data_IF_015796346612
#
_entry.id   IF_015796346612
#
_cell.length_a   1.000
_cell.length_b   1.000
_cell.length_c   1.000
_cell.angle_alpha   90.00
_cell.angle_beta   90.00
_cell.angle_gamma   90.00
#
_symmetry.space_group_name_H-M   'P 1'
#
loop_
_entity.id
_entity.type
_entity.pdbx_description
1 polymer ?
#
# COMPACT_ATOMS: atom_id res chain seq x y z
N UNK A 1 9.36 12.39 22.47
CA UNK A 1 9.42 11.24 22.76
C UNK A 1 8.94 11.28 24.62
N UNK A 2 8.05 10.72 25.33
CA UNK A 2 7.68 10.80 26.82
C UNK A 2 8.94 9.45 27.26
N UNK A 3 8.79 9.89 28.66
CA UNK A 3 9.95 8.69 29.46
C UNK A 3 8.88 7.45 29.49
N UNK A 4 7.74 7.21 28.98
CA UNK A 4 6.78 6.00 28.63
C UNK A 4 7.52 5.32 27.42
N UNK A 5 7.50 6.15 26.53
CA UNK A 5 7.91 5.77 24.98
C UNK A 5 9.09 4.83 25.02
N UNK A 6 10.23 5.54 25.84
CA UNK A 6 11.46 4.94 26.05
C UNK A 6 11.79 3.79 26.59
N UNK A 7 10.91 3.91 27.17
CA UNK A 7 10.86 2.30 27.96
C UNK A 7 10.33 1.33 27.56
N UNK A 8 9.37 1.46 27.00
CA UNK A 8 8.44 0.40 25.65
C UNK A 8 10.10 -0.17 24.77
N UNK A 9 10.22 0.51 24.20
CA UNK A 9 11.50 0.64 23.07
C UNK A 9 12.11 -0.40 23.68
N UNK A 10 12.83 -0.45 24.87
CA UNK A 10 14.14 -0.88 25.14
C UNK A 10 13.62 -2.66 25.64
N UNK A 11 12.56 -2.67 26.39
CA UNK A 11 11.78 -4.11 26.67
C UNK A 11 11.36 -4.73 25.42
N UNK A 12 10.91 -3.82 24.46
CA UNK A 12 10.37 -4.11 23.09
C UNK A 12 11.85 -5.30 22.45
N UNK A 13 12.57 -4.76 22.29
CA UNK A 13 14.00 -5.16 21.99
C UNK A 13 14.56 -6.06 22.60
N UNK A 14 14.31 -6.63 23.94
CA UNK A 14 14.86 -7.73 24.56
C UNK A 14 14.01 -9.14 24.27
N UNK A 15 12.08 -8.19 24.36
CA UNK A 15 11.51 -9.22 23.96
C UNK A 15 11.42 -10.00 22.55
N UNK A 16 11.73 -9.10 21.80
CA UNK A 16 11.93 -9.49 20.71
C UNK A 16 13.31 -10.44 20.22
N UNK A 17 14.17 -10.20 20.59
CA UNK A 17 15.73 -11.25 21.07
C UNK A 17 15.27 -12.54 21.20
N UNK A 18 14.04 -12.47 22.49
CA UNK A 18 13.81 -13.38 23.10
C UNK A 18 12.78 -14.56 22.54
N UNK A 19 11.80 -13.73 21.43
CA UNK A 19 11.28 -14.24 20.52
C UNK A 19 11.90 -15.35 19.26
N UNK A 20 13.21 -14.77 18.79
CA UNK A 20 13.88 -15.00 17.81
C UNK A 20 14.23 -16.42 18.05
N UNK A 21 14.54 -17.09 19.44
CA UNK A 21 14.88 -18.12 19.53
C UNK A 21 13.83 -19.58 19.50
N UNK A 22 12.76 -18.94 19.85
CA UNK A 22 11.56 -20.07 19.42
C UNK A 22 10.21 -19.25 19.43
N UNK A 23 10.02 -18.96 18.43
CA UNK A 23 9.13 -18.41 17.89
C UNK A 23 7.86 -18.59 18.24
N UNK A 24 7.01 -19.81 18.36
CA UNK A 24 5.79 -20.99 18.34
C UNK A 24 5.80 -20.75 20.25
N UNK A 25 6.82 -20.63 20.78
CA UNK A 25 6.71 -20.43 22.31
C UNK A 25 6.59 -19.30 22.52
N UNK A 26 7.36 -18.36 22.30
CA UNK A 26 7.45 -16.94 22.34
C UNK A 26 6.50 -16.17 22.09
N UNK A 27 6.17 -16.21 21.24
CA UNK A 27 5.06 -14.95 20.42
C UNK A 27 3.52 -15.27 21.15
N UNK A 28 3.03 -16.04 21.62
CA UNK A 28 1.94 -16.25 22.68
C UNK A 28 2.33 -14.81 24.00
N UNK A 29 3.27 -14.92 24.59
CA UNK A 29 3.63 -14.40 25.88
C UNK A 29 3.99 -12.73 25.13
N UNK A 30 4.64 -12.49 23.58
CA UNK A 30 4.55 -11.08 23.12
C UNK A 30 2.83 -10.29 23.27
N UNK A 31 2.51 -11.22 22.40
CA UNK A 31 0.91 -10.93 22.80
C UNK A 31 0.13 -10.87 23.68
N UNK A 32 0.44 -11.26 25.16
CA UNK A 32 -0.33 -10.75 26.51
C UNK A 32 0.14 -9.57 27.11
N UNK A 33 2.14 -9.39 26.29
CA UNK A 33 2.52 -8.25 26.69
C UNK A 33 1.82 -7.15 25.76
N UNK A 34 1.16 -7.21 25.04
CA UNK A 34 0.48 -6.30 24.08
C UNK A 34 -0.33 -5.45 24.82
N UNK A 35 -1.11 -6.84 24.91
CA UNK A 35 -2.27 -6.52 25.59
C UNK A 35 -2.35 -6.20 27.09
N UNK A 36 -1.57 -6.47 27.32
CA UNK A 36 -1.26 -5.52 29.09
C UNK A 36 -0.80 -4.09 28.71
N UNK A 37 -0.53 -4.10 27.76
CA UNK A 37 -0.57 -1.97 27.41
C UNK A 37 -2.07 -1.53 27.24
N UNK A 38 -2.94 -2.29 27.65
CA UNK A 38 -4.55 -1.63 27.03
C UNK A 38 -4.99 -0.31 26.02
N UNK A 39 -4.55 -0.77 25.04
CA UNK A 39 -4.22 -0.12 23.95
C UNK A 39 -6.05 -0.66 23.33
N UNK A 40 -6.92 0.01 23.87
CA UNK A 40 -8.75 -0.45 23.30
C UNK A 40 -8.60 -1.30 22.35
N UNK A 41 -8.14 -0.15 21.37
CA UNK A 41 -8.22 -0.09 19.13
C UNK A 41 -7.58 -1.36 19.12
N UNK A 42 -6.52 -2.02 20.11
CA UNK A 42 -6.09 -2.94 19.58
C UNK A 42 -6.71 -4.32 19.79
N UNK A 43 -7.07 -4.19 20.76
CA UNK A 43 -8.41 -5.74 21.85
C UNK A 43 -9.17 -6.42 20.49
N UNK A 44 -9.67 -5.78 19.60
CA UNK A 44 -10.14 -6.64 18.15
C UNK A 44 -9.05 -7.30 18.01
N UNK A 45 -8.07 -6.72 17.18
CA UNK A 45 -6.97 -7.42 16.43
C UNK A 45 -6.08 -8.23 17.38
N UNK A 46 -6.14 -8.31 18.73
CA UNK A 46 -5.34 -9.05 19.05
C UNK A 46 -6.18 -10.66 19.56
N UNK A 47 -7.44 -10.57 19.33
CA UNK A 47 -8.05 -11.72 19.51
C UNK A 47 -7.85 -12.65 18.90
N UNK A 48 -7.84 -12.17 17.41
CA UNK A 48 -7.48 -12.70 16.21
C UNK A 48 -5.85 -13.41 16.01
N UNK A 49 -5.28 -12.38 16.60
CA UNK A 49 -3.95 -13.12 16.40
C UNK A 49 -4.15 -14.26 17.46
N UNK A 50 -4.49 -13.91 18.59
CA UNK A 50 -4.38 -15.03 19.67
C UNK A 50 -5.24 -16.40 18.95
N UNK A 51 -6.32 -16.41 18.14
CA UNK A 51 -6.99 -17.52 17.80
C UNK A 51 -6.08 -18.08 16.56
N UNK A 52 -5.45 -17.13 15.94
CA UNK A 52 -4.27 -18.18 14.55
C UNK A 52 -3.33 -18.37 15.51
N UNK A 53 -3.06 -18.18 16.40
CA UNK A 53 -1.81 -18.85 17.34
C UNK A 53 -2.06 -20.28 17.95
N UNK A 54 -3.66 -20.26 18.73
CA UNK A 54 -4.42 -21.54 19.04
C UNK A 54 -3.94 -22.73 17.98
N UNK A 55 -4.58 -22.40 16.71
CA UNK A 55 -4.45 -23.42 15.40
C UNK A 55 -3.07 -23.53 14.85
N UNK A 56 -2.10 -24.22 14.61
CA UNK A 56 -1.42 -24.53 14.13
C UNK A 56 -1.41 -25.22 12.53
N UNK A 57 -2.33 -25.55 12.31
CA UNK A 57 -3.12 -26.32 11.17
C UNK A 57 -3.87 -24.75 10.18
N UNK A 58 -3.97 -23.91 10.49
CA UNK A 58 -4.15 -22.50 10.25
C UNK A 58 -3.65 -21.71 9.04
N UNK A 59 -3.54 -21.37 7.93
CA UNK A 59 -2.87 -20.96 6.90
C UNK A 59 -1.65 -19.96 7.58
N UNK A 60 -2.85 -19.03 8.36
CA UNK A 60 -1.92 -17.51 9.05
C UNK A 60 -0.98 -17.77 10.13
N UNK A 61 -1.32 -19.18 10.84
CA UNK A 61 -0.02 -19.40 11.88
C UNK A 61 1.28 -20.20 10.71
N UNK A 62 1.49 -20.95 9.87
CA UNK A 62 2.11 -20.99 9.03
C UNK A 62 2.57 -19.83 7.93
N UNK A 63 1.87 -19.03 7.77
CA UNK A 63 2.69 -17.67 7.12
C UNK A 63 3.34 -16.53 8.37
N UNK A 64 2.85 -16.61 9.57
CA UNK A 64 3.90 -15.85 10.90
C UNK A 64 5.29 -16.61 10.59
N UNK A 65 4.78 -18.32 11.11
CA UNK A 65 6.16 -18.82 11.54
C UNK A 65 6.99 -18.73 10.19
N UNK A 66 6.80 -18.48 9.15
CA UNK A 66 7.15 -18.79 7.91
C UNK A 66 8.10 -17.51 7.81
N UNK A 67 7.52 -16.00 8.00
CA UNK A 67 8.32 -15.43 8.17
C UNK A 67 9.57 -15.52 9.36
N UNK A 68 9.27 -15.88 10.32
CA UNK A 68 10.58 -16.06 10.63
C UNK A 68 11.71 -16.82 10.58
N UNK A 69 11.63 -18.05 9.57
CA UNK A 69 12.08 -18.93 8.72
C UNK A 69 12.95 -18.30 7.55
N UNK A 70 12.17 -17.54 6.99
CA UNK A 70 12.47 -17.26 5.77
C UNK A 70 13.17 -15.72 6.08
N UNK A 71 13.06 -15.22 6.56
CA UNK A 71 13.77 -13.85 6.90
C UNK A 71 14.49 -13.49 7.76
N UNK A 72 15.76 -12.46 7.74
CA UNK A 72 16.60 -12.61 8.02
C UNK A 72 15.97 -11.74 10.10
N UNK A 73 16.02 -12.20 11.03
CA UNK A 73 15.56 -11.74 11.79
C UNK A 73 15.62 -10.88 12.29
N UNK A 74 16.70 -9.65 12.43
CA UNK A 74 17.48 -8.19 12.55
C UNK A 74 16.25 -7.83 12.18
N UNK A 75 16.04 -7.50 10.62
CA UNK A 75 15.37 -7.05 9.33
C UNK A 75 13.89 -7.61 10.24
N UNK A 76 13.73 -8.71 10.68
CA UNK A 76 12.26 -9.06 10.98
C UNK A 76 11.72 -8.21 12.51
N UNK A 77 12.55 -8.07 13.21
CA UNK A 77 12.85 -7.34 14.34
C UNK A 77 12.92 -5.63 13.92
N UNK A 78 13.30 -5.29 13.07
CA UNK A 78 13.05 -3.77 12.84
C UNK A 78 12.04 -3.57 12.14
N UNK A 79 11.32 -4.42 11.28
CA UNK A 79 10.10 -4.46 10.54
C UNK A 79 8.98 -4.41 11.28
N UNK A 80 8.50 -5.28 12.58
CA UNK A 80 7.62 -5.07 13.62
C UNK A 80 7.38 -4.05 14.38
N UNK A 81 9.12 -3.48 14.85
CA UNK A 81 9.73 -2.15 15.49
C UNK A 81 8.49 -1.24 14.89
N UNK A 82 8.87 -0.92 13.25
CA UNK A 82 8.95 0.57 12.58
C UNK A 82 7.39 0.25 11.99
N UNK A 83 6.90 -0.95 11.36
CA UNK A 83 6.00 -1.09 11.42
C UNK A 83 4.46 -1.20 12.02
N UNK A 84 4.96 -1.95 12.90
CA UNK A 84 4.10 -3.35 13.76
C UNK A 84 3.84 -2.10 14.88
N UNK A 85 4.62 -1.48 15.61
CA UNK A 85 4.29 -0.72 16.43
C UNK A 85 4.14 0.66 16.27
N UNK A 86 5.07 1.36 15.76
CA UNK A 86 5.80 2.43 15.48
C UNK A 86 4.52 3.14 14.35
N UNK A 87 4.46 2.55 13.40
CA UNK A 87 3.33 3.08 12.40
C UNK A 87 2.24 2.41 12.93
N UNK A 88 1.92 1.42 13.68
CA UNK A 88 0.49 0.78 13.53
C UNK A 88 0.03 1.29 15.07
N UNK A 89 0.56 0.21 15.78
CA UNK A 89 -0.21 0.30 17.74
C UNK A 89 -0.38 1.49 18.41
N UNK A 90 1.38 2.19 17.96
CA UNK A 90 1.36 3.50 18.87
C UNK A 90 1.03 4.76 17.91
N UNK A 91 1.14 5.06 16.93
CA UNK A 91 0.17 5.93 16.21
C UNK A 91 -1.08 5.90 15.88
N UNK A 92 -1.92 4.81 16.35
CA UNK A 92 -3.39 5.14 15.70
C UNK A 92 -3.93 5.88 16.72
N UNK A 93 -4.01 5.35 17.97
CA UNK A 93 -4.14 6.67 18.94
C UNK A 93 -4.31 7.83 18.78
N UNK A 94 -2.68 8.29 18.89
CA UNK A 94 -2.80 9.66 18.38
C UNK A 94 -3.34 10.39 17.33
N UNK A 95 -2.85 9.75 16.39
CA UNK A 95 -3.25 10.12 14.67
C UNK A 95 -5.06 10.44 14.90
N UNK A 96 -5.35 9.53 15.49
CA UNK A 96 -7.03 10.03 15.60
C UNK A 96 -6.98 11.25 17.05
N UNK A 97 -6.09 11.56 17.66
CA UNK A 97 -6.12 13.01 19.15
C UNK A 97 -5.80 14.25 18.03
N UNK A 98 -4.79 13.69 16.97
CA UNK A 98 -4.61 14.66 16.22
C UNK A 98 -5.60 15.13 15.20
N UNK A 99 -6.35 14.50 14.34
CA UNK A 99 -7.44 14.35 13.53
C UNK A 99 -8.80 15.62 14.00
N UNK A 100 -8.86 14.97 15.60
CA UNK A 100 -10.06 15.87 16.30
C UNK A 100 -9.63 17.09 16.59
N UNK A 101 -8.21 17.29 16.80
CA UNK A 101 -7.27 18.29 17.48
C UNK A 101 -7.32 19.67 16.00
N UNK A 102 -6.79 18.99 15.12
CA UNK A 102 -6.98 19.67 13.74
C UNK A 102 -7.93 19.67 13.38
N UNK A 103 -9.57 18.99 12.67
CA UNK A 103 -9.81 19.05 12.02
C UNK A 103 -9.86 18.45 10.86
N UNK A 104 -8.98 17.86 10.50
CA UNK A 104 -8.25 17.19 9.31
C UNK A 104 -8.63 15.69 9.47
N UNK A 105 -8.17 14.44 8.41
CA UNK A 105 -7.97 13.30 8.15
C UNK A 105 -6.23 13.24 8.61
N UNK A 106 -5.22 12.80 9.17
CA UNK A 106 -4.60 12.33 9.59
C UNK A 106 -3.90 10.56 9.03
N UNK A 107 -3.31 11.15 8.12
CA UNK A 107 -2.85 9.31 7.30
C UNK A 107 -2.00 8.50 8.23
N UNK A 108 -2.38 7.57 7.76
CA UNK A 108 -0.78 6.87 8.22
C UNK A 108 0.28 6.17 7.73
N UNK A 109 -0.06 6.57 6.30
CA UNK A 109 1.46 6.36 5.11
C UNK A 109 0.94 7.55 4.65
N UNK A 110 2.76 7.75 3.82
CA UNK A 110 2.37 9.13 2.37
C UNK A 110 3.44 8.33 1.69
N UNK A 111 2.76 8.12 0.51
CA UNK A 111 3.38 7.41 -0.70
C UNK A 111 4.20 8.84 -1.85
N UNK A 112 5.08 8.87 -1.68
CA UNK A 112 5.98 9.86 -2.66
C UNK A 112 6.75 9.86 -3.52
N UNK A 113 7.04 10.33 -4.57
CA UNK A 113 7.37 10.11 -5.99
C UNK A 113 8.52 10.98 -5.85
N UNK A 114 9.87 10.43 -5.61
CA UNK A 114 10.99 11.02 -5.39
C UNK A 114 11.57 11.28 -6.97
N UNK A 115 11.35 10.80 -7.90
CA UNK A 115 11.56 11.47 -9.24
C UNK A 115 10.79 10.60 -10.34
N UNK A 116 9.96 11.39 -11.44
CA UNK A 116 9.86 11.20 -12.08
C UNK A 116 10.74 10.45 -13.37
N UNK A 117 11.63 9.92 -13.34
CA UNK A 117 12.76 9.42 -14.19
C UNK A 117 12.43 7.77 -13.77
N UNK A 118 12.64 6.96 -14.87
CA UNK A 118 12.44 5.50 -14.72
C UNK A 118 12.82 5.11 -16.04
N UNK A 119 13.64 3.79 -15.77
CA UNK A 119 14.78 3.06 -16.45
C UNK A 119 14.04 2.44 -17.93
N UNK A 120 12.79 1.77 -17.47
CA UNK A 120 11.72 1.43 -18.20
C UNK A 120 10.56 2.51 -18.80
N UNK A 121 9.66 2.00 -20.04
CA UNK A 121 8.77 3.05 -20.51
C UNK A 121 7.32 1.69 -20.97
N UNK A 122 6.29 1.64 -19.55
CA UNK A 122 5.43 0.20 -19.87
C UNK A 122 4.66 0.88 -20.34
N UNK A 123 3.69 0.18 -21.07
CA UNK A 123 2.44 0.23 -21.80
C UNK A 123 1.53 0.56 -20.87
N UNK A 124 0.88 2.13 -20.87
CA UNK A 124 -0.16 2.55 -19.89
C UNK A 124 -0.20 2.34 -18.37
N UNK A 125 1.46 3.18 -18.31
CA UNK A 125 1.69 3.31 -17.25
C UNK A 125 1.04 4.62 -16.76
N UNK A 126 0.63 5.07 -15.70
CA UNK A 126 -0.22 6.03 -15.31
C UNK A 126 0.92 7.33 -14.57
N UNK A 127 2.53 6.97 -14.35
CA UNK A 127 3.32 7.73 -13.26
C UNK A 127 4.37 8.23 -14.92
N UNK A 128 4.12 7.79 -16.09
CA UNK A 128 4.16 8.08 -16.90
C UNK A 128 3.67 9.47 -17.59
N UNK A 129 2.63 10.44 -17.14
CA UNK A 129 1.86 11.56 -16.94
C UNK A 129 2.85 12.42 -16.64
N UNK A 130 3.81 12.49 -15.49
CA UNK A 130 4.57 13.75 -14.70
C UNK A 130 5.75 13.68 -15.56
N UNK A 131 5.69 13.12 -16.73
CA UNK A 131 7.22 13.01 -18.08
C UNK A 131 8.29 12.55 -16.47
N UNK A 132 9.45 13.11 -16.92
CA UNK A 132 10.93 11.88 -16.81
C UNK A 132 11.79 13.10 -16.36
N UNK A 133 11.83 13.72 -15.86
CA UNK A 133 12.66 15.05 -15.31
C UNK A 133 12.61 15.58 -14.06
N UNK A 134 11.37 15.46 -13.43
CA UNK A 134 11.11 16.15 -12.22
C UNK A 134 11.16 14.92 -10.84
N UNK A 135 12.35 16.32 -9.62
CA UNK A 135 12.94 14.93 -8.83
C UNK A 135 13.29 16.34 -7.73
N UNK A 136 12.72 15.76 -6.58
CA UNK A 136 12.16 16.04 -5.39
C UNK A 136 13.84 16.22 -4.64
N UNK A 137 14.04 17.11 -4.05
CA UNK A 137 15.74 17.67 -3.65
C UNK A 137 15.44 16.65 -2.23
N UNK A 138 16.63 16.15 -1.92
CA UNK A 138 17.28 15.11 -0.94
C UNK A 138 16.56 15.86 0.39
N UNK A 139 16.81 17.54 0.48
CA UNK A 139 16.32 18.26 1.53
C UNK A 139 14.50 18.35 2.36
N UNK A 140 14.07 18.10 1.05
CA UNK A 140 12.53 18.32 0.39
C UNK A 140 11.91 16.74 0.90
N UNK A 141 12.94 15.26 0.79
CA UNK A 141 12.15 14.06 0.75
C UNK A 141 12.34 14.04 2.84
N UNK A 142 13.61 14.38 2.99
CA UNK A 142 13.82 14.27 4.71
C UNK A 142 12.93 15.45 5.26
N UNK A 143 12.78 16.10 4.94
CA UNK A 143 11.46 17.62 5.75
C UNK A 143 10.01 16.81 5.20
N UNK A 144 9.62 15.93 4.37
CA UNK A 144 8.43 15.29 4.64
C UNK A 144 8.13 14.40 5.62
N UNK A 145 9.25 13.37 5.80
CA UNK A 145 9.88 12.34 6.67
C UNK A 145 9.57 13.60 8.39
N UNK A 146 10.03 14.49 8.46
CA UNK A 146 9.96 14.93 9.79
C UNK A 146 8.91 15.35 9.96
N UNK A 147 8.20 16.38 8.81
CA UNK A 147 6.64 16.97 9.18
C UNK A 147 5.55 15.61 9.38
N UNK A 148 5.77 14.59 8.58
CA UNK A 148 5.08 13.39 9.23
C UNK A 148 5.39 12.57 10.84
N UNK A 149 6.34 12.36 11.24
CA UNK A 149 6.40 12.28 12.44
C UNK A 149 6.01 12.91 13.16
N UNK A 150 5.91 14.06 13.18
CA UNK A 150 5.10 15.18 14.01
C UNK A 150 3.63 15.00 14.12
N UNK A 151 3.15 14.50 12.99
CA UNK A 151 1.93 14.16 12.78
C UNK A 151 1.84 12.10 12.95
N UNK A 152 2.72 11.55 13.99
CA UNK A 152 2.47 9.88 14.20
C UNK A 152 2.38 9.46 12.56
N UNK A 153 3.44 9.94 11.38
CA UNK A 153 3.15 9.24 10.56
C UNK A 153 4.74 8.60 10.86
N UNK A 154 4.79 7.02 10.62
CA UNK A 154 6.10 6.45 10.02
C UNK A 154 6.63 5.56 9.20
N UNK A 155 5.05 5.14 8.53
CA UNK A 155 5.17 4.32 6.98
C UNK A 155 5.55 5.16 6.11
N UNK A 156 6.13 5.03 4.98
CA UNK A 156 6.51 5.91 3.68
C UNK A 156 6.52 4.78 2.67
N UNK A 157 6.25 5.20 1.48
CA UNK A 157 6.00 4.47 0.38
C UNK A 157 6.48 4.99 -0.94
N UNK A 158 7.48 4.86 -1.43
CA UNK A 158 7.96 5.30 -2.69
C UNK A 158 7.16 4.60 -4.15
N UNK A 159 7.16 5.98 -4.81
CA UNK A 159 6.77 5.25 -6.32
C UNK A 159 7.45 6.05 -7.46
N UNK A 160 6.81 6.71 -8.27
CA UNK A 160 6.73 7.75 -9.55
C UNK A 160 7.26 6.75 -10.71
N UNK A 161 8.69 7.28 -11.30
CA UNK A 161 8.79 6.56 -12.38
C UNK A 161 9.70 5.13 -11.94
N UNK A 162 10.60 5.45 -11.35
CA UNK A 162 11.21 4.07 -10.84
C UNK A 162 12.25 4.97 -9.34
N UNK A 163 11.45 4.36 -8.43
CA UNK A 163 12.48 4.95 -7.04
C UNK A 163 13.63 4.85 -7.04
N UNK A 164 13.99 2.99 -6.90
CA UNK A 164 15.15 3.04 -7.07
C UNK A 164 16.01 3.62 -8.04
N UNK A 165 16.20 4.39 -8.96
CA UNK A 165 16.21 5.71 -9.77
C UNK A 165 17.24 6.47 -8.81
N UNK A 166 16.63 6.71 -7.41
CA UNK A 166 17.12 7.55 -6.12
C UNK A 166 17.51 7.14 -4.94
N UNK A 167 18.31 5.22 -5.32
CA UNK A 167 18.29 4.32 -4.08
C UNK A 167 19.54 4.99 -3.11
N UNK A 168 20.32 5.72 -3.29
CA UNK A 168 21.42 6.32 -2.46
C UNK A 168 20.60 6.97 -1.94
N UNK A 169 19.70 8.01 -2.26
CA UNK A 169 18.77 9.46 -1.42
C UNK A 169 17.87 8.08 -0.31
N UNK A 170 17.45 7.31 -1.01
CA UNK A 170 16.64 6.18 0.00
C UNK A 170 17.09 5.70 1.23
N UNK A 171 18.43 4.94 0.83
CA UNK A 171 19.11 4.05 2.28
C UNK A 171 19.59 5.15 3.07
N UNK A 172 19.75 6.57 2.57
CA UNK A 172 20.56 7.78 3.59
C UNK A 172 18.91 8.29 4.63
N UNK A 173 18.01 8.21 3.87
CA UNK A 173 16.48 8.23 4.33
C UNK A 173 16.49 7.40 5.43
N UNK A 174 16.61 6.02 5.16
CA UNK A 174 16.49 4.98 6.41
C UNK A 174 17.45 4.89 7.47
N UNK A 175 18.60 5.65 7.18
CA UNK A 175 19.92 5.73 8.08
C UNK A 175 19.59 6.78 9.09
N UNK A 176 18.68 7.96 8.63
CA UNK A 176 18.43 9.49 8.89
C UNK A 176 17.07 8.81 9.90
N UNK A 177 16.34 7.93 9.68
CA UNK A 177 15.00 7.81 9.91
C UNK A 177 14.70 6.00 10.17
N UNK A 178 15.56 5.57 11.50
CA UNK A 178 15.72 4.77 11.87
C UNK A 178 14.22 3.91 12.21
N UNK A 179 13.88 4.58 12.68
CA UNK A 179 12.00 4.24 13.70
C UNK A 179 11.07 4.38 12.73
N UNK A 180 11.37 4.75 11.49
CA UNK A 180 10.33 4.97 10.60
C UNK A 180 10.69 2.91 9.51
N UNK A 181 9.21 2.99 9.16
CA UNK A 181 9.42 1.88 7.98
C UNK A 181 9.05 2.75 6.38
N UNK A 182 10.60 1.84 5.98
CA UNK A 182 10.26 2.49 4.47
C UNK A 182 9.56 1.00 3.27
N UNK A 183 9.28 1.47 1.79
CA UNK A 183 9.11 0.41 1.14
C UNK A 183 8.75 1.16 -0.01
N UNK A 184 9.01 0.46 -1.25
CA UNK A 184 8.97 1.28 -2.73
C UNK A 184 8.21 -0.04 -3.57
N UNK A 185 7.55 0.63 -4.40
CA UNK A 185 6.97 -0.14 -5.93
C UNK A 185 7.65 0.41 -6.54
N UNK A 186 8.99 -0.65 -7.07
CA UNK A 186 9.76 -0.67 -8.15
C UNK A 186 9.25 -1.72 -9.23
N UNK A 187 10.04 -1.55 -10.29
CA UNK A 187 10.16 -2.67 -11.58
C UNK A 187 11.12 -3.73 -11.51
N UNK A 188 11.93 -3.56 -10.11
CA UNK A 188 13.03 -4.51 -9.67
C UNK A 188 14.00 -4.66 -10.23
N UNK A 189 14.29 -3.78 -11.91
CA UNK A 189 15.82 -4.02 -12.38
C UNK A 189 17.04 -3.43 -11.73
N UNK A 190 16.86 -2.69 -10.34
CA UNK A 190 17.71 -1.95 -10.18
C UNK A 190 18.43 -2.40 -8.97
N UNK A 191 17.82 -4.05 -8.49
CA UNK A 191 17.89 -4.34 -7.30
C UNK A 191 19.08 -5.89 -7.41
N UNK A 192 20.28 -4.97 -7.28
CA UNK A 192 21.67 -6.52 -7.44
C UNK A 192 21.93 -6.57 -6.50
N UNK A 193 22.66 -7.52 -5.93
CA UNK A 193 23.59 -7.51 -4.90
C UNK A 193 23.94 -6.71 -3.78
N UNK A 194 24.74 -5.32 -3.98
CA UNK A 194 25.34 -4.46 -3.36
C UNK A 194 24.12 -3.82 -2.72
N UNK A 195 22.76 -3.27 -3.45
CA UNK A 195 21.65 -2.97 -2.83
C UNK A 195 21.14 -3.73 -1.76
N UNK A 196 20.78 -5.23 -1.87
CA UNK A 196 20.45 -6.02 -1.14
C UNK A 196 21.19 -6.10 0.24
N UNK A 197 22.40 -5.69 0.02
CA UNK A 197 23.92 -5.29 1.31
C UNK A 197 23.15 -3.96 1.97
N UNK A 198 22.88 -3.47 1.09
CA UNK A 198 22.40 -1.90 1.95
C UNK A 198 20.84 -2.24 2.84
N UNK A 199 20.19 -3.02 2.19
CA UNK A 199 18.62 -3.47 3.11
C UNK A 199 19.21 -4.07 4.14
N UNK A 200 19.88 -4.94 3.72
CA UNK A 200 20.58 -6.00 5.32
C UNK A 200 20.98 -4.97 6.48
N UNK A 201 21.72 -3.70 5.79
CA UNK A 201 22.53 -3.06 6.58
C UNK A 201 21.43 -2.01 7.64
N UNK A 202 20.26 -1.78 6.84
CA UNK A 202 19.27 -0.28 6.85
C UNK A 202 18.42 -1.58 7.79
N UNK A 203 17.74 -2.04 7.15
CA UNK A 203 16.86 -3.38 8.17
C UNK A 203 15.56 -2.67 7.89
N UNK A 204 15.12 -1.68 7.45
CA UNK A 204 13.55 -0.72 7.75
C UNK A 204 13.10 -0.59 6.24
N UNK A 205 13.85 -0.75 5.11
CA UNK A 205 13.41 -1.00 3.83
C UNK A 205 12.72 -2.26 2.92
N UNK A 206 11.48 -2.32 2.13
CA UNK A 206 10.89 -3.28 2.10
C UNK A 206 10.83 -3.18 0.26
N UNK A 207 11.24 -3.78 -0.78
CA UNK A 207 10.94 -3.52 -2.05
C UNK A 207 9.67 -4.43 -2.19
N UNK A 208 8.64 -3.61 -3.23
CA UNK A 208 7.22 -4.29 -3.54
C UNK A 208 7.49 -4.43 -4.98
N UNK A 209 8.24 -5.53 -5.74
CA UNK A 209 8.29 -5.92 -7.04
C UNK A 209 7.30 -6.23 -7.85
N UNK A 210 7.14 -5.03 -8.77
CA UNK A 210 6.10 -4.96 -9.99
C UNK A 210 6.22 -6.41 -11.19
N UNK A 211 5.40 -7.08 -11.36
CA UNK A 211 5.03 -8.15 -11.85
C UNK A 211 3.53 -8.56 -12.09
N UNK A 212 3.60 -8.92 -13.62
CA UNK A 212 2.17 -8.48 -14.05
C UNK A 212 1.91 -10.29 -14.82
N UNK A 213 2.22 -11.47 -14.17
CA UNK A 213 1.96 -12.63 -14.29
C UNK A 213 3.37 -13.52 -14.93
N UNK A 214 3.20 -14.14 -15.69
CA UNK A 214 4.22 -14.86 -16.51
C UNK A 214 5.31 -14.03 -17.31
N UNK A 215 6.61 -14.48 -17.88
CA UNK A 215 7.38 -13.96 -18.81
C UNK A 215 6.49 -12.81 -19.73
N UNK A 216 5.62 -13.63 -20.75
CA UNK A 216 4.91 -13.21 -22.21
C UNK A 216 3.89 -12.02 -21.21
N UNK A 217 3.16 -12.08 -20.22
CA UNK A 217 2.53 -11.01 -19.71
C UNK A 217 3.34 -9.79 -18.77
N UNK A 218 4.35 -9.80 -18.43
CA UNK A 218 4.90 -9.00 -18.11
C UNK A 218 6.14 -7.96 -19.19
N UNK A 219 6.73 -9.21 -19.84
CA UNK A 219 7.35 -8.22 -21.46
C UNK A 219 6.81 -7.35 -21.87
N UNK A 220 5.02 -8.27 -22.09
CA UNK A 220 4.20 -7.13 -23.04
C UNK A 220 3.72 -5.86 -22.35
N UNK A 221 3.90 -5.57 -21.05
CA UNK A 221 3.50 -4.31 -20.74
C UNK A 221 4.78 -3.50 -20.23
N UNK A 222 5.87 -4.47 -19.99
CA UNK A 222 7.18 -3.79 -19.51
C UNK A 222 8.41 -3.76 -20.54
N UNK A 223 8.19 -4.11 -21.17
CA UNK A 223 9.56 -4.49 -22.23
C UNK A 223 10.23 -5.78 -22.06
N UNK A 224 10.91 -6.60 -23.28
CA UNK A 224 11.82 -7.98 -23.20
C UNK A 224 12.33 -8.26 -22.45
N UNK A 225 12.59 -9.14 -21.80
CA UNK A 225 13.41 -9.09 -20.89
C UNK A 225 13.49 -8.99 -19.80
N UNK A 226 12.41 -8.17 -19.40
CA UNK A 226 11.67 -7.29 -17.98
C UNK A 226 11.57 -8.26 -17.00
N UNK A 227 11.14 -9.51 -17.13
CA UNK A 227 10.65 -10.91 -16.01
C UNK A 227 11.49 -11.48 -15.58
N UNK A 228 12.84 -12.15 -16.26
CA UNK A 228 13.75 -12.29 -16.49
C UNK A 228 14.92 -12.04 -15.23
N UNK A 229 14.93 -10.51 -15.31
CA UNK A 229 15.29 -9.21 -14.15
C UNK A 229 14.90 -9.02 -12.99
N UNK A 230 13.54 -9.02 -13.16
CA UNK A 230 12.71 -9.32 -12.14
C UNK A 230 12.74 -10.82 -11.26
N UNK A 231 12.53 -11.68 -12.00
CA UNK A 231 13.06 -13.11 -11.02
C UNK A 231 14.36 -12.89 -10.56
N UNK A 232 15.30 -12.28 -11.33
CA UNK A 232 16.76 -11.99 -10.75
C UNK A 232 16.79 -11.67 -8.94
N UNK A 233 15.97 -10.60 -9.40
CA UNK A 233 15.78 -9.64 -7.69
C UNK A 233 15.31 -10.09 -6.99
N UNK A 234 14.11 -11.28 -6.92
CA UNK A 234 13.21 -11.69 -5.86
C UNK A 234 14.30 -12.88 -5.61
N UNK A 235 15.37 -13.72 -6.56
CA UNK A 235 16.00 -14.93 -5.98
C UNK A 235 17.31 -14.43 -5.08
N UNK A 236 17.50 -13.04 -5.48
CA UNK A 236 18.46 -12.23 -4.45
C UNK A 236 18.21 -12.01 -3.42
N UNK A 237 16.99 -11.31 -3.36
CA UNK A 237 15.90 -10.87 -1.93
C UNK A 237 15.98 -12.21 -1.24
N UNK A 238 15.09 -13.23 -1.79
CA UNK A 238 15.41 -14.64 -0.95
C UNK A 238 16.26 -15.55 -0.42
N UNK A 239 17.52 -15.36 -1.38
CA UNK A 239 18.47 -15.61 -0.63
C UNK A 239 19.23 -15.03 0.31
N UNK A 240 19.41 -13.47 0.03
CA UNK A 240 19.68 -12.62 1.37
C UNK A 240 18.69 -12.71 2.39
N UNK A 241 17.24 -13.45 2.30
CA UNK A 241 16.46 -13.65 3.57
C UNK A 241 15.67 -12.13 3.86
N UNK A 242 15.72 -11.38 2.71
CA UNK A 242 15.24 -9.87 3.12
C UNK A 242 13.62 -10.14 2.35
N UNK A 243 12.64 -9.50 3.13
CA UNK A 243 11.43 -9.41 2.94
C UNK A 243 10.82 -8.30 1.93
N UNK A 244 9.93 -9.11 0.98
CA UNK A 244 9.66 -8.38 0.22
C UNK A 244 8.28 -8.87 -0.54
N UNK A 245 7.10 -8.15 -1.06
CA UNK A 245 5.93 -8.15 -1.60
C UNK A 245 6.53 -7.79 -2.75
N UNK A 246 5.21 -8.17 -3.71
CA UNK A 246 4.48 -8.54 -5.26
C UNK A 246 3.50 -7.47 -5.71
N UNK A 247 3.59 -6.90 -6.54
CA UNK A 247 2.82 -5.97 -6.96
C UNK A 247 1.83 -5.87 -8.72
N UNK A 248 0.78 -6.47 -8.25
CA UNK A 248 0.12 -6.79 -9.41
C UNK A 248 -0.71 -6.09 -10.19
N UNK A 249 -0.64 -5.68 -11.11
CA UNK A 249 -1.68 -4.70 -11.68
C UNK A 249 -2.59 -5.54 -12.73
N UNK A 250 -3.76 -5.74 -12.45
CA UNK A 250 -4.48 -6.93 -13.46
C UNK A 250 -5.56 -5.82 -14.71
N UNK A 251 -5.35 -6.06 -15.57
CA UNK A 251 -6.38 -5.81 -16.54
C UNK A 251 -7.27 -6.32 -17.24
N UNK A 252 -7.98 -6.18 -18.08
CA UNK A 252 -9.15 -7.02 -18.85
C UNK A 252 -8.10 -8.46 -19.79
N UNK A 253 -7.19 -7.97 -20.23
CA UNK A 253 -6.62 -9.30 -20.54
C UNK A 253 -5.51 -10.49 -19.50
N UNK A 254 -5.37 -10.02 -18.52
CA UNK A 254 -3.90 -10.46 -17.61
C UNK A 254 -5.66 -11.23 -16.45
N UNK A 255 -6.62 -10.94 -16.05
CA UNK A 255 -6.67 -11.21 -14.91
C UNK A 255 -7.24 -12.50 -14.56
N UNK A 256 -7.76 -13.42 -15.44
CA UNK A 256 -7.35 -15.19 -15.32
C UNK A 256 -6.08 -15.54 -14.74
N UNK A 257 -5.09 -14.73 -15.90
CA UNK A 257 -3.51 -15.16 -14.99
C UNK A 257 -3.07 -14.64 -13.85
N UNK A 258 -3.29 -13.44 -13.08
CA UNK A 258 -3.04 -12.67 -11.99
C UNK A 258 -3.97 -13.41 -10.49
N UNK A 259 -5.14 -13.65 -10.79
CA UNK A 259 -6.51 -14.71 -10.51
C UNK A 259 -6.44 -15.94 -10.27
N UNK A 260 -5.16 -16.66 -11.18
CA UNK A 260 -4.83 -17.95 -11.23
C UNK A 260 -4.24 -18.53 -9.71
N UNK A 261 -4.58 -19.80 -9.71
CA UNK A 261 -4.06 -20.67 -8.46
C UNK A 261 -2.55 -20.99 -8.76
N UNK A 262 -2.12 -20.97 -9.50
CA UNK A 262 -0.57 -21.16 -10.46
C UNK A 262 0.18 -19.74 -10.08
N UNK A 263 -0.29 -18.61 -10.30
CA UNK A 263 0.02 -17.83 -10.15
C UNK A 263 0.35 -17.08 -8.32
N UNK A 264 -0.55 -17.76 -7.83
CA UNK A 264 -0.39 -17.34 -6.74
C UNK A 264 0.71 -18.57 -6.01
N UNK A 265 0.78 -19.42 -6.11
CA UNK A 265 1.72 -20.50 -6.16
C UNK A 265 2.75 -20.08 -6.15
N UNK A 266 3.10 -19.43 -7.50
CA UNK A 266 4.23 -18.66 -7.99
C UNK A 266 4.72 -17.80 -7.71
N UNK A 267 3.98 -17.15 -6.95
CA UNK A 267 4.10 -15.26 -5.59
C UNK A 267 5.20 -16.12 -4.57
N UNK A 268 4.42 -17.37 -4.19
CA UNK A 268 4.95 -17.78 -2.85
C UNK A 268 6.42 -18.92 -3.02
N UNK A 269 6.23 -19.67 -3.86
CA UNK A 269 7.94 -19.83 -4.49
C UNK A 269 8.96 -18.95 -4.72
N UNK A 270 8.59 -18.04 -5.45
CA UNK A 270 9.56 -16.41 -5.61
C UNK A 270 10.27 -16.28 -4.21
N UNK A 271 9.22 -16.27 -2.75
CA UNK A 271 9.51 -15.91 -1.92
C UNK A 271 8.49 -14.23 -1.26
N UNK A 272 7.89 -14.54 -2.08
CA UNK A 272 7.26 -13.04 -2.00
C UNK A 272 6.20 -13.60 -0.54
N UNK A 273 5.88 -12.23 0.63
CA UNK A 273 5.15 -12.42 1.90
C UNK A 273 4.37 -11.92 1.43
N UNK A 274 3.54 -10.71 1.11
CA UNK A 274 2.93 -10.19 0.40
C UNK A 274 2.57 -10.15 -0.87
N UNK A 275 1.34 -9.69 -1.13
CA UNK A 275 0.50 -8.93 -2.64
C UNK A 275 -0.14 -8.04 -2.91
N UNK A 276 0.27 -6.84 -3.49
CA UNK A 276 -0.64 -5.51 -3.83
C UNK A 276 -1.73 -6.11 -5.36
N UNK A 277 -2.76 -6.21 -5.37
CA UNK A 277 -3.18 -6.17 -6.29
C UNK A 277 -3.83 -4.79 -6.39
N UNK A 278 -4.12 -4.44 -8.16
CA UNK A 278 -4.45 -3.28 -8.10
C UNK A 278 -5.19 -3.44 -9.87
N UNK A 279 -6.22 -2.76 -9.75
CA UNK A 279 -7.10 -2.77 -10.92
C UNK A 279 -6.52 -2.20 -11.61
N UNK A 280 -6.43 -1.80 -13.20
CA UNK A 280 -6.05 -0.87 -14.01
C UNK A 280 -6.90 0.29 -14.36
N UNK A 281 -6.93 1.40 -13.85
CA UNK A 281 -7.32 2.56 -14.00
C UNK A 281 -6.91 3.27 -15.15
N UNK A 282 -7.78 3.90 -15.92
CA UNK A 282 -7.17 5.00 -17.16
C UNK A 282 -7.03 6.22 -16.90
N UNK A 283 -6.21 6.64 -16.12
CA UNK A 283 -5.76 7.75 -15.59
C UNK A 283 -4.70 8.73 -17.03
N UNK A 284 -4.90 9.70 -17.75
CA UNK A 284 -4.11 10.12 -18.52
C UNK A 284 -4.71 10.46 -19.63
N UNK A 285 -4.67 11.22 -20.65
CA UNK A 285 -4.86 11.18 -21.82
C UNK A 285 -4.82 9.96 -22.84
N UNK A 286 -3.40 9.99 -22.55
CA UNK A 286 -3.22 8.63 -23.93
C UNK A 286 -3.51 6.81 -22.68
N UNK A 287 -4.10 6.97 -21.56
CA UNK A 287 -5.05 6.15 -21.28
C UNK A 287 -6.01 4.93 -22.12
N UNK A 288 -5.87 3.85 -22.38
CA UNK A 288 -6.19 2.44 -22.91
C UNK A 288 -7.50 2.04 -22.23
N UNK A 289 -8.81 2.70 -21.99
CA UNK A 289 -9.82 1.81 -21.42
C UNK A 289 -10.41 0.62 -21.55
N UNK A 290 -10.10 0.12 -22.98
CA UNK A 290 -10.06 -1.11 -23.29
C UNK A 290 -9.74 -2.15 -22.19
N UNK A 291 -8.53 -1.46 -21.25
CA UNK A 291 -7.79 -2.50 -20.71
C UNK A 291 -8.25 -2.74 -19.04
N UNK A 292 -9.30 -1.97 -18.83
CA UNK A 292 -10.10 -2.20 -17.74
C UNK A 292 -11.06 -3.20 -17.41
N UNK A 293 -10.90 -3.80 -16.57
CA UNK A 293 -11.66 -4.96 -16.45
C UNK A 293 -12.86 -4.79 -16.37
N UNK A 294 -13.76 -5.75 -16.98
CA UNK A 294 -15.15 -6.06 -16.91
C UNK A 294 -15.86 -6.35 -15.14
N UNK A 295 -16.91 -6.02 -14.91
CA UNK A 295 -17.52 -6.48 -13.66
C UNK A 295 -17.55 -7.87 -13.69
N UNK A 296 -17.73 -8.17 -14.32
CA UNK A 296 -17.36 -9.84 -13.75
C UNK A 296 -15.88 -10.46 -13.67
N UNK A 297 -14.88 -9.76 -14.44
CA UNK A 297 -13.57 -9.65 -14.00
C UNK A 297 -13.14 -9.22 -12.65
N UNK A 298 -13.57 -8.44 -12.09
CA UNK A 298 -13.44 -8.01 -10.95
C UNK A 298 -14.04 -8.70 -10.05
N UNK A 299 -15.21 -9.47 -10.06
CA UNK A 299 -15.98 -9.97 -9.41
C UNK A 299 -15.17 -11.06 -9.07
N UNK A 300 -14.60 -11.64 -10.28
CA UNK A 300 -13.60 -13.19 -10.35
C UNK A 300 -12.13 -12.45 -9.24
N UNK A 301 -11.77 -11.90 -9.03
CA UNK A 301 -10.82 -11.27 -8.50
C UNK A 301 -10.90 -10.99 -7.16
N UNK A 302 -11.93 -10.24 -6.43
CA UNK A 302 -12.28 -10.51 -5.19
C UNK A 302 -12.87 -12.09 -5.19
N UNK A 303 -13.21 -13.04 -5.86
CA UNK A 303 -13.35 -14.63 -4.82
C UNK A 303 -12.38 -14.86 -5.09
N UNK A 304 -11.46 -14.60 -6.06
CA UNK A 304 -10.24 -15.48 -6.20
C UNK A 304 -9.15 -15.00 -4.87
N UNK A 305 -9.02 -13.61 -4.41
CA UNK A 305 -8.38 -12.81 -3.68
C UNK A 305 -8.52 -14.05 -2.17
N UNK A 306 -10.14 -13.87 -1.54
CA UNK A 306 -10.47 -14.03 -0.65
C UNK A 306 -10.38 -16.10 -0.51
N UNK A 307 -10.94 -16.54 -1.48
CA UNK A 307 -10.41 -18.00 -1.64
C UNK A 307 -8.78 -17.99 -0.77
N UNK A 308 -8.13 -17.54 -1.61
CA UNK A 308 -6.44 -17.80 -1.51
C UNK A 308 -6.49 -17.14 -0.15
N UNK A 309 -6.60 -15.83 0.47
CA UNK A 309 -6.71 -15.76 1.88
C UNK A 309 -6.82 -17.13 2.74
N UNK A 310 -7.70 -17.73 2.60
CA UNK A 310 -7.86 -19.03 3.47
C UNK A 310 -6.89 -20.04 3.13
N UNK A 311 -6.29 -20.34 1.50
CA UNK A 311 -5.69 -21.62 1.55
C UNK A 311 -4.38 -21.14 1.32
N UNK A 312 -3.48 -20.10 0.94
CA UNK A 312 -2.47 -20.06 0.95
C UNK A 312 -1.59 -18.97 1.37
N UNK A 313 -0.36 -19.32 2.59
CA UNK A 313 0.30 -17.87 3.60
C UNK A 313 0.93 -17.40 2.53
N UNK A 314 0.16 -16.36 1.82
CA UNK A 314 0.83 -14.88 1.04
C UNK A 314 -0.45 -13.69 2.06
N UNK A 315 -0.10 -13.05 2.48
CA UNK A 315 -1.08 -11.76 2.62
C UNK A 315 -1.20 -10.92 1.81
N UNK A 316 -2.45 -10.77 0.94
CA UNK A 316 -2.54 -10.01 0.14
C UNK A 316 -3.94 -8.93 0.42
N UNK A 317 -3.34 -7.93 -0.39
CA UNK A 317 -4.38 -6.34 -0.41
C UNK A 317 -4.86 -6.32 -1.83
N UNK A 318 -6.42 -5.69 -1.77
CA UNK A 318 -6.87 -5.77 -3.10
C UNK A 318 -7.61 -4.41 -2.89
N UNK A 319 -6.85 -3.21 -3.80
CA UNK A 319 -6.98 -2.02 -3.36
C UNK A 319 -8.14 -1.39 -3.83
N UNK A 320 -9.35 -2.03 -4.61
CA UNK A 320 -10.80 -2.08 -5.04
C UNK A 320 -11.56 -2.72 -4.42
N UNK A 321 -11.31 -4.07 -4.03
CA UNK A 321 -12.06 -4.84 -3.56
C UNK A 321 -12.22 -5.09 -1.58
N UNK A 322 -11.14 -4.27 -1.05
CA UNK A 322 -11.16 -4.87 0.27
C UNK A 322 -12.12 -3.59 0.68
N UNK A 323 -12.82 -2.42 0.25
CA UNK A 323 -13.45 -1.60 1.00
C UNK A 323 -14.08 -2.34 2.04
N UNK A 324 -14.96 -3.21 1.81
CA UNK A 324 -15.60 -3.94 3.28
C UNK A 324 -14.30 -3.90 4.67
N UNK A 325 -13.10 -4.38 4.20
CA UNK A 325 -12.05 -4.22 5.49
C UNK A 325 -11.41 -3.02 5.64
N UNK A 326 -11.23 -1.77 4.75
CA UNK A 326 -10.57 -0.74 4.89
C UNK A 326 -11.86 0.61 5.56
N UNK A 327 -13.44 0.00 5.23
CA UNK A 327 -14.32 1.32 5.40
C UNK A 327 -14.59 2.20 4.31
N UNK A 328 -13.96 1.49 3.48
CA UNK A 328 -14.66 2.28 1.93
C UNK A 328 -13.23 2.77 1.59
N UNK A 329 -13.28 4.08 0.75
CA UNK A 329 -12.08 4.50 -0.06
C UNK A 329 -10.94 5.65 1.17
N UNK A 330 -10.17 5.05 0.87
CA UNK A 330 -8.47 5.76 2.19
C UNK A 330 -7.70 7.00 1.89
N UNK A 331 -8.50 7.13 0.58
CA UNK A 331 -7.40 8.53 -0.34
C UNK A 331 -8.02 9.75 0.56
N UNK A 332 -7.64 10.90 0.36
CA UNK A 332 -7.93 12.18 1.04
C UNK A 332 -7.05 12.16 2.42
N UNK A 333 -5.73 11.80 2.76
CA UNK A 333 -5.60 11.69 4.15
C UNK A 333 -5.99 11.03 5.05
N UNK A 334 -7.03 10.13 4.45
CA UNK A 334 -7.88 9.30 5.84
C UNK A 334 -6.62 8.18 5.99
N UNK A 335 -6.19 7.38 5.10
CA UNK A 335 -5.16 6.41 5.39
C UNK A 335 -4.01 6.84 4.44
N UNK A 336 -4.29 7.15 3.52
CA UNK A 336 -3.17 7.53 2.35
C UNK A 336 -3.24 9.29 2.02
N UNK A 337 -1.97 9.64 1.89
CA UNK A 337 -1.61 11.17 0.83
C UNK A 337 -0.71 10.54 -0.48
N UNK A 338 -0.78 10.92 -1.45
CA UNK A 338 0.37 10.80 -2.41
C UNK A 338 1.48 12.35 -2.66
N UNK A 339 2.68 12.80 -2.75
CA UNK A 339 3.45 13.20 -3.12
C UNK A 339 3.92 13.45 -4.69
N UNK A 340 3.88 14.20 -5.77
CA UNK A 340 4.26 13.38 -6.70
C UNK A 340 5.62 14.67 -6.97
N UNK A 341 6.40 13.58 -8.10
CA UNK A 341 7.97 14.36 -8.30
C UNK A 341 8.22 15.64 -8.20
N UNK A 342 6.59 16.53 -9.02
CA UNK A 342 6.73 17.88 -8.70
C UNK A 342 6.63 18.54 -7.15
N UNK A 343 6.46 17.99 -6.34
CA UNK A 343 5.91 18.42 -5.28
C UNK A 343 4.45 18.52 -4.69
N UNK A 344 3.37 17.98 -5.66
CA UNK A 344 2.00 18.26 -5.47
C UNK A 344 1.69 17.07 -4.66
N UNK A 345 0.42 17.80 -3.78
CA UNK A 345 0.20 17.03 -2.63
C UNK A 345 -1.28 16.40 -3.24
N UNK A 346 -1.36 15.50 -3.69
CA UNK A 346 -2.75 14.47 -4.14
C UNK A 346 -3.24 13.79 -2.85
N UNK A 347 -4.33 13.96 -3.04
CA UNK A 347 -5.36 13.09 -2.43
C UNK A 347 -4.89 11.21 -2.41
N UNK A 348 -5.17 10.78 -4.06
CA UNK A 348 -4.51 9.67 -4.17
C UNK A 348 -3.46 9.64 -5.60
N UNK A 349 -2.88 8.41 -5.65
CA UNK A 349 -1.54 7.84 -6.40
C UNK A 349 -2.53 8.28 -7.55
N UNK A 350 -3.60 7.79 -8.26
CA UNK A 350 -4.65 7.86 -9.31
C UNK A 350 -5.36 9.33 -9.59
N UNK A 351 -5.64 10.26 -8.57
CA UNK A 351 -5.65 11.36 -8.72
C UNK A 351 -5.01 12.45 -8.95
N UNK A 352 -4.49 12.83 -10.57
CA UNK A 352 -3.51 14.13 -10.85
C UNK A 352 -4.14 15.28 -10.58
N UNK A 353 -4.75 15.72 -9.47
CA UNK A 353 -5.21 16.60 -9.07
C UNK A 353 -4.77 17.19 -7.98
N UNK A 354 -4.38 18.41 -7.82
CA UNK A 354 -4.38 19.17 -6.43
C UNK A 354 -4.33 20.88 -6.48
N UNK A 355 -4.47 21.31 -5.40
CA UNK A 355 -4.81 22.50 -4.52
C UNK A 355 -3.43 22.93 -3.67
N UNK A 356 -2.58 22.39 -3.51
CA UNK A 356 -1.32 22.62 -2.38
C UNK A 356 -0.15 21.47 -2.85
N UNK A 357 0.89 22.30 -2.83
CA UNK A 357 2.29 21.98 -3.06
C UNK A 357 3.26 21.84 -1.99
N UNK A 358 4.49 20.74 -1.70
CA UNK A 358 5.13 20.88 -0.46
C UNK A 358 5.63 21.97 -0.25
N UNK A 359 6.39 22.31 -1.35
CA UNK A 359 7.37 23.86 -1.23
C UNK A 359 6.53 25.26 -0.79
N UNK A 360 5.15 24.75 -0.56
CA UNK A 360 4.47 26.02 -0.53
C UNK A 360 3.37 26.46 1.10
N UNK A 361 3.58 24.64 1.22
CA UNK A 361 2.41 24.63 2.59
C UNK A 361 2.89 23.07 3.13
N UNK A 362 3.48 23.35 4.39
CA UNK A 362 3.38 22.01 5.47
C UNK A 362 1.84 21.13 5.39
N UNK A 363 2.59 19.72 5.25
CA UNK A 363 1.80 18.17 5.64
C UNK A 363 0.88 18.57 5.72
N UNK A 364 0.28 19.38 7.51
CA UNK A 364 -0.34 19.81 8.23
C UNK A 364 -2.03 20.93 7.24
N UNK A 365 -1.13 21.94 6.55
CA UNK A 365 -1.52 22.80 6.31
C UNK A 365 -2.52 22.07 4.95
N UNK A 366 -1.81 21.34 3.94
CA UNK A 366 -2.57 20.91 2.87
C UNK A 366 -3.58 19.73 3.30
N UNK A 367 -3.65 18.85 4.46
CA UNK A 367 -4.68 18.07 4.96
C UNK A 367 -5.91 19.06 5.13
N UNK A 368 -5.66 20.22 5.43
CA UNK A 368 -6.91 21.30 5.81
C UNK A 368 -7.27 21.83 4.48
N UNK A 369 -6.76 21.84 3.50
CA UNK A 369 -6.89 21.99 1.92
C UNK A 369 -8.61 22.05 1.71
N UNK A 370 -8.46 22.83 0.53
CA UNK A 370 -9.96 22.47 0.12
C UNK A 370 -10.11 20.97 -0.57
N UNK A 371 -9.68 20.56 -1.14
CA UNK A 371 -9.36 19.26 -1.97
C UNK A 371 -9.46 18.17 -1.01
N UNK A 372 -8.44 18.21 0.08
CA UNK A 372 -8.28 16.88 1.26
C UNK A 372 -9.51 17.21 1.96
N UNK A 373 -10.04 18.26 2.01
CA UNK A 373 -11.58 18.37 3.30
C UNK A 373 -12.94 17.87 2.33
N UNK A 374 -12.72 18.62 1.44
CA UNK A 374 -14.22 17.53 0.48
C UNK A 374 -13.84 16.25 0.62
N UNK A 375 -12.38 15.60 0.12
CA UNK A 375 -12.46 13.99 0.75
C UNK A 375 -13.26 13.58 2.11
N UNK A 376 -12.50 14.30 2.90
CA UNK A 376 -12.80 13.91 4.76
C UNK A 376 -14.51 14.37 4.52
N UNK A 377 -15.05 15.52 4.24
CA UNK A 377 -16.39 15.37 3.96
C UNK A 377 -17.16 14.51 3.36
N UNK A 378 -17.21 13.74 2.66
CA UNK A 378 -17.74 12.89 1.57
C UNK A 378 -17.40 11.57 1.75
N UNK A 379 -16.56 11.56 2.60
CA UNK A 379 -16.19 9.94 3.29
C UNK A 379 -17.23 9.72 3.69
N UNK A 380 -17.99 8.05 3.79
CA UNK A 380 -17.87 7.05 2.40
C UNK A 380 -18.37 7.97 1.17
N UNK A 381 -18.17 7.33 0.18
CA UNK A 381 -18.38 8.09 -1.25
C UNK A 381 -19.63 7.35 -1.18
N UNK A 382 -19.54 6.38 -0.79
CA UNK A 382 -20.79 5.04 -1.02
C UNK A 382 -20.98 3.98 -0.14
N UNK A 383 -22.50 3.61 0.37
CA UNK A 383 -22.72 2.65 1.53
C UNK A 383 -22.23 1.31 1.19
N UNK A 384 -22.28 0.92 0.11
CA UNK A 384 -21.73 -0.12 -0.53
C UNK A 384 -20.05 -0.17 -0.94
N UNK A 385 -19.77 -0.68 0.41
CA UNK A 385 -17.91 -0.44 -0.17
C UNK A 385 -17.04 -1.02 -0.69
N UNK A 386 -18.39 -2.06 -1.43
CA UNK A 386 -17.41 -2.49 -2.74
C UNK A 386 -17.52 -1.73 -4.19
N UNK A 387 -17.95 -0.45 -3.93
CA UNK A 387 -18.06 1.20 -4.74
C UNK A 387 -17.30 2.26 -4.10
N UNK A 388 -16.00 1.74 -3.63
CA UNK A 388 -15.49 2.74 -2.82
C UNK A 388 -14.89 3.90 -3.23
N UNK A 389 -14.55 3.82 -4.69
CA UNK A 389 -13.71 5.10 -5.26
C UNK A 389 -14.18 5.83 -5.76
N UNK A 390 -13.84 7.16 -5.31
CA UNK A 390 -14.63 8.61 -6.03
C UNK A 390 -14.06 8.77 -7.51
N UNK A 391 -13.39 7.71 -7.84
CA UNK A 391 -12.96 7.61 -9.08
C UNK A 391 -13.58 6.81 -10.22
N UNK A 392 -12.97 5.28 -9.67
CA UNK A 392 -13.78 4.09 -10.55
C UNK A 392 -15.27 3.99 -9.97
N UNK A 393 -15.58 4.23 -8.90
CA UNK A 393 -17.21 3.35 -8.51
C UNK A 393 -18.01 4.65 -8.52
N UNK A 394 -17.67 6.38 -8.32
CA UNK A 394 -18.10 7.25 -8.12
C UNK A 394 -18.37 8.46 -8.60
N UNK A 395 -17.65 8.12 -10.19
CA UNK A 395 -16.98 9.52 -11.09
C UNK A 395 -17.39 11.09 -10.81
N UNK A 396 -18.62 11.25 -10.47
CA UNK A 396 -19.35 12.48 -10.22
C UNK A 396 -18.82 13.12 -9.02
N UNK A 397 -18.29 12.05 -7.93
CA UNK A 397 -17.73 12.58 -6.86
C UNK A 397 -16.70 13.10 -6.70
N UNK A 398 -15.93 12.22 -7.43
CA UNK A 398 -14.51 13.30 -7.76
C UNK A 398 -14.28 14.43 -8.89
N UNK A 399 -14.93 14.24 -9.65
CA UNK A 399 -15.43 15.76 -10.60
C UNK A 399 -15.80 16.92 -9.66
N UNK A 400 -16.64 16.53 -8.60
CA UNK A 400 -17.42 17.96 -7.99
C UNK A 400 -16.07 18.38 -6.84
N UNK A 401 -15.40 16.80 -6.24
CA UNK A 401 -14.45 17.51 -5.40
C UNK A 401 -13.26 18.68 -5.71
N UNK A 402 -13.36 18.13 -7.24
CA UNK A 402 -12.34 18.81 -8.16
C UNK A 402 -12.04 20.12 -8.33
N UNK A 403 -13.14 20.49 -9.17
CA UNK A 403 -14.59 21.86 -9.30
C UNK A 403 -14.63 22.54 -8.18
N UNK A 404 -15.44 21.97 -7.04
CA UNK A 404 -15.67 22.82 -5.86
C UNK A 404 -14.09 23.10 -4.70
N UNK A 405 -12.63 22.38 -5.50
CA UNK A 405 -11.52 23.04 -4.33
C UNK A 405 -10.93 24.10 -5.07
N UNK A 406 -10.95 24.04 -6.58
CA UNK A 406 -10.11 24.74 -7.29
C UNK A 406 -9.02 24.13 -7.62
N UNK A 407 -8.45 22.75 -7.40
CA UNK A 407 -7.83 22.20 -7.73
C UNK A 407 -7.70 21.97 -9.43
N UNK A 408 -5.93 21.84 -9.56
CA UNK A 408 -5.37 21.68 -10.94
C UNK A 408 -5.25 20.57 -11.58
N UNK A 409 -4.94 20.31 -12.61
CA UNK A 409 -4.44 18.63 -12.87
C UNK A 409 -2.91 18.98 -12.50
N UNK A 410 -2.33 18.02 -12.21
CA UNK A 410 -0.86 17.98 -11.60
C UNK A 410 0.14 17.04 -12.53
N UNK A 411 -0.81 16.58 -14.18
CA UNK A 411 0.12 16.18 -15.15
C UNK A 411 0.27 17.39 -15.97
N UNK A 412 1.39 17.42 -16.04
CA UNK A 412 2.54 18.79 -16.35
C UNK A 412 2.87 18.82 -18.02
N UNK A 413 2.43 17.78 -18.98
CA UNK A 413 2.98 17.63 -19.76
C UNK A 413 1.48 17.15 -20.47
N UNK A 414 0.41 16.54 -20.52
CA UNK A 414 -1.07 16.71 -20.69
C UNK A 414 -2.27 16.83 -20.41
N UNK A 415 -2.50 18.35 -19.34
CA UNK A 415 -3.42 18.28 -18.48
C UNK A 415 -4.73 18.19 -19.05
N UNK A 416 -5.28 17.31 -18.15
CA UNK A 416 -6.47 15.64 -18.14
C UNK A 416 -7.50 16.81 -17.27
N UNK A 417 -8.83 17.20 -18.16
CA UNK A 417 -9.81 17.57 -17.55
C UNK A 417 -10.31 16.57 -16.88
N UNK A 418 -11.11 17.15 -15.23
CA UNK A 418 -11.56 15.40 -14.45
C UNK A 418 -12.65 14.82 -14.90
N UNK A 419 -13.90 16.05 -15.53
CA UNK A 419 -14.77 15.64 -16.44
C UNK A 419 -14.46 14.66 -17.43
N UNK A 420 -13.44 14.96 -17.83
CA UNK A 420 -12.90 13.74 -19.52
C UNK A 420 -12.51 12.27 -18.69
N UNK A 421 -11.42 12.57 -16.79
CA UNK A 421 -11.06 11.20 -16.34
C UNK A 421 -12.39 10.76 -15.89
N UNK A 422 -13.71 11.77 -15.19
CA UNK A 422 -14.72 10.84 -14.70
C UNK A 422 -15.62 9.57 -16.45
N UNK A 423 -15.73 10.74 -16.92
CA UNK A 423 -16.33 10.01 -18.33
C UNK A 423 -15.81 8.69 -18.65
N UNK A 424 -14.31 8.47 -18.36
CA UNK A 424 -13.56 7.19 -18.63
C UNK A 424 -13.99 6.14 -18.06
N UNK A 425 -14.93 6.01 -16.90
CA UNK A 425 -15.06 5.42 -15.38
C UNK A 425 -16.42 5.12 -15.45
N UNK A 426 -17.17 6.02 -16.32
CA UNK A 426 -18.59 6.02 -15.96
C UNK A 426 -19.38 4.64 -16.59
N UNK A 427 -19.27 4.05 -17.65
CA UNK A 427 -19.80 2.81 -18.08
C UNK A 427 -18.79 1.69 -16.82
N UNK A 428 -17.94 1.58 -16.78
CA UNK A 428 -17.56 0.54 -15.49
C UNK A 428 -18.69 0.70 -14.51
N UNK A 429 -18.06 1.94 -14.00
CA UNK A 429 -19.27 2.15 -12.55
C UNK A 429 -20.78 1.65 -12.66
N UNK A 430 -21.15 1.75 -13.59
CA UNK A 430 -22.42 1.60 -13.94
C UNK A 430 -22.95 -0.31 -14.07
N UNK A 431 -21.77 -1.07 -14.73
CA UNK A 431 -22.25 -2.20 -14.87
C UNK A 431 -21.07 -2.59 -13.72
N UNK A 432 -20.51 -2.08 -12.49
CA UNK A 432 -19.92 -2.88 -11.49
C UNK A 432 -21.43 -2.56 -10.78
N UNK A 433 -22.17 -1.45 -10.55
CA UNK A 433 -23.30 -1.57 -9.64
C UNK A 433 -24.09 -2.43 -9.22
N UNK A 434 -24.47 -3.54 -9.99
CA UNK A 434 -25.19 -4.70 -10.01
C UNK A 434 -24.62 -5.21 -9.75
N UNK A 435 -23.79 -5.61 -10.36
CA UNK A 435 -22.56 -6.98 -9.45
C UNK A 435 -22.40 -6.68 -8.08
N UNK A 436 -22.01 -5.64 -7.80
CA UNK A 436 -21.49 -5.22 -6.44
C UNK A 436 -22.40 -5.44 -5.18
N UNK A 437 -23.93 -4.97 -5.64
CA UNK A 437 -25.17 -5.10 -4.77
C UNK A 437 -25.59 -6.92 -4.51
N UNK A 438 -25.24 -7.29 -5.20
CA UNK A 438 -25.66 -9.03 -5.41
C UNK A 438 -24.22 -9.34 -4.50
N UNK A 439 -23.42 -8.81 -4.57
CA UNK A 439 -22.15 -9.09 -3.73
C UNK A 439 -22.29 -8.73 -2.29
N UNK A 440 -22.45 -7.80 -2.30
CA UNK A 440 -23.04 -7.09 -1.00
C UNK A 440 -24.48 -7.70 -0.58
N UNK A 441 -24.94 -7.59 -0.62
CA UNK A 441 -26.29 -8.70 -0.50
C UNK A 441 -26.30 -9.70 0.29
N UNK A 442 -24.90 -10.56 -0.10
CA UNK A 442 -24.39 -11.76 0.30
C UNK A 442 -23.40 -11.34 1.58
N UNK A 443 -22.78 -10.30 1.72
CA UNK A 443 -22.30 -9.76 2.80
C UNK A 443 -22.46 -10.24 4.47
N UNK A 444 -22.64 -11.01 4.74
CA UNK A 444 -23.25 -11.22 6.53
C UNK A 444 -24.09 -12.06 6.52
N UNK A 445 -24.71 -12.89 5.26
CA UNK A 445 -26.16 -13.78 5.22
C UNK A 445 -25.55 -15.41 4.90
N UNK A 446 -24.59 -15.12 3.82
CA UNK A 446 -24.31 -16.74 3.41
C UNK A 446 -23.18 -17.36 4.70
N UNK A 447 -22.86 -18.76 4.63
CA UNK A 447 -22.84 -19.60 5.58
C UNK A 447 -21.21 -19.30 5.73
N UNK A 448 -20.45 -19.17 4.77
CA UNK A 448 -18.96 -18.90 4.53
C UNK A 448 -18.76 -17.82 4.95
N UNK A 449 -19.44 -16.37 4.92
CA UNK A 449 -19.46 -14.64 5.19
C UNK A 449 -19.24 -14.51 6.92
N UNK A 450 -19.57 -15.83 7.32
CA UNK A 450 -19.79 -15.45 9.33
C UNK A 450 -18.36 -15.71 9.53
N UNK A 451 -17.55 -15.95 9.13
CA UNK A 451 -15.98 -16.08 9.84
C UNK A 451 -15.51 -14.77 9.52
N UNK A 452 -15.89 -14.01 9.05
CA UNK A 452 -15.32 -12.22 8.25
C UNK A 452 -15.64 -11.35 9.27
N UNK A 453 -16.88 -11.50 10.28
CA UNK A 453 -17.85 -10.88 11.26
C UNK A 453 -16.92 -10.44 12.65
N UNK A 454 -16.17 -11.16 12.39
CA UNK A 454 -15.56 -11.41 13.76
C UNK A 454 -14.30 -11.38 13.90
N UNK A 455 -13.32 -10.92 12.56
CA UNK A 455 -11.80 -10.81 12.56
C UNK A 455 -11.45 -9.40 12.51
#
# INVERSE_FOLDING_TARGET
MNAKGKISGFVLNQAMNYISGNPEKNLPKLLNWIDALGIKDFESQSRVFHEVLDHPDNVWYQYIMGLWRDIDNDVLKAVFRNFGLNANILSFSKQRELEKEHGCNIPMTILIDPTSACNLKCTGCWAAEYGNKLNLPYETLDSIIRQGKELSIYFYLYSGGEPLMRKTDIIRLCDEHPDCQFAAFTNGTLIDEAFAEELLRVKNFIPIISVEGFEEDTDFRRGAGTFKKVERAMAILKEKRLPFGTSCCYTSKNVHIIGSEEYFDRMIEWGAKFCWFFTYIPVGKEAVPELMATAEQRAYMYRQIRKFRETKPIFTLDFWNDGEYAGGCIAGGRRYLHINANGDMEPCAFVHYSDSNIHEKTLLEALKSPLFMAYRNGQPFNENHLRPCPLLDNPDALAGMVEDSGAYSTDLQNPEDVRELAAKCKNAAENWADVADELWGCFGHCQGCKNHQNA
#
